data_IF_051655491324
#
_entry.id   IF_051655491324
#
_cell.length_a   1.000
_cell.length_b   1.000
_cell.length_c   1.000
_cell.angle_alpha   90.00
_cell.angle_beta   90.00
_cell.angle_gamma   90.00
#
_symmetry.space_group_name_H-M   'P 1'
#
loop_
_entity.id
_entity.type
_entity.pdbx_description
1 polymer ?
#
# COMPACT_ATOMS: atom_id res chain seq x y z
N UNK A 1 -36.47 -24.12 0.17
CA UNK A 1 -35.79 -24.23 -0.63
C UNK A 1 -35.12 -22.59 -0.83
N UNK A 2 -34.35 -21.42 -0.25
CA UNK A 2 -33.79 -20.42 -0.04
C UNK A 2 -32.39 -20.14 0.00
N UNK A 3 -31.68 -20.97 -0.47
CA UNK A 3 -30.41 -20.92 -0.43
C UNK A 3 -29.31 -19.90 -1.13
N UNK A 4 -29.86 -19.60 -2.49
CA UNK A 4 -29.05 -18.85 -3.25
C UNK A 4 -29.07 -17.83 -3.28
N UNK A 5 -29.71 -17.08 -2.55
CA UNK A 5 -30.36 -15.61 -2.50
C UNK A 5 -29.75 -15.03 -0.95
N UNK A 6 -29.64 -15.65 -0.02
CA UNK A 6 -28.80 -15.94 1.27
C UNK A 6 -26.90 -15.63 0.77
N UNK A 7 -26.75 -17.08 0.57
CA UNK A 7 -25.39 -17.04 0.23
C UNK A 7 -24.94 -15.52 -1.00
N UNK A 8 -25.34 -15.33 -1.76
CA UNK A 8 -25.39 -13.87 -2.25
C UNK A 8 -25.28 -12.78 -1.65
N UNK A 9 -26.42 -12.72 -0.65
CA UNK A 9 -26.20 -11.01 0.48
C UNK A 9 -24.96 -11.37 1.35
N UNK A 10 -24.59 -12.79 1.87
CA UNK A 10 -23.51 -12.86 2.36
C UNK A 10 -22.31 -12.52 1.97
N UNK A 11 -22.18 -12.93 0.90
CA UNK A 11 -20.87 -12.60 0.05
C UNK A 11 -21.02 -11.04 0.03
N UNK A 12 -21.78 -10.82 -0.32
CA UNK A 12 -21.53 -9.11 -1.17
C UNK A 12 -21.06 -8.40 0.29
N UNK A 13 -21.88 -9.00 1.36
CA UNK A 13 -21.39 -8.31 2.75
C UNK A 13 -20.22 -8.32 3.04
N UNK A 14 -19.40 -9.18 3.03
CA UNK A 14 -18.34 -9.87 2.91
C UNK A 14 -17.15 -8.74 2.32
N UNK A 15 -17.51 -8.88 0.85
CA UNK A 15 -16.92 -8.36 -0.30
C UNK A 15 -16.44 -6.82 0.13
N UNK A 16 -18.04 -6.31 0.54
CA UNK A 16 -17.63 -4.75 0.97
C UNK A 16 -16.94 -4.73 2.44
N UNK A 17 -16.85 -5.42 3.19
CA UNK A 17 -16.27 -5.10 4.24
C UNK A 17 -14.53 -5.55 3.93
N UNK A 18 -14.61 -6.52 3.37
CA UNK A 18 -13.05 -6.67 3.18
C UNK A 18 -12.26 -5.12 1.93
N UNK A 19 -13.45 -4.90 0.88
CA UNK A 19 -12.92 -3.12 0.45
C UNK A 19 -12.76 -2.71 1.02
N UNK A 20 -13.52 -1.90 1.78
CA UNK A 20 -13.47 -1.23 3.00
C UNK A 20 -12.16 -1.05 4.55
N UNK A 21 -11.75 -2.32 4.67
CA UNK A 21 -10.32 -2.33 4.88
C UNK A 21 -9.30 -2.50 4.45
N UNK A 22 -9.61 -2.67 2.54
CA UNK A 22 -8.40 -2.30 2.02
C UNK A 22 -8.36 -1.16 1.70
N UNK A 23 -9.32 -0.13 2.06
CA UNK A 23 -8.92 1.23 0.97
C UNK A 23 -8.68 2.02 2.57
N UNK A 24 -8.82 0.97 4.26
CA UNK A 24 -7.78 2.00 4.91
C UNK A 24 -6.53 1.48 5.24
N UNK A 25 -6.02 0.23 4.56
CA UNK A 25 -4.75 0.11 4.60
C UNK A 25 -3.86 0.66 3.34
N UNK A 26 -4.78 0.89 2.24
CA UNK A 26 -4.50 2.23 1.18
C UNK A 26 -3.82 3.20 1.62
N UNK A 27 -5.13 3.86 2.67
CA UNK A 27 -4.58 5.61 3.21
C UNK A 27 -2.83 5.18 4.33
N UNK A 28 -2.95 4.22 4.74
CA UNK A 28 -2.04 4.06 5.48
C UNK A 28 -0.89 4.26 5.41
N UNK A 29 -0.43 2.58 3.90
CA UNK A 29 0.47 2.67 2.84
C UNK A 29 1.02 3.98 2.14
N UNK A 30 0.15 4.89 1.67
CA UNK A 30 0.55 5.97 0.95
C UNK A 30 0.85 7.09 2.07
N UNK A 31 0.50 7.06 3.52
CA UNK A 31 1.41 7.27 4.50
C UNK A 31 2.56 7.33 4.86
N UNK A 32 3.10 6.16 4.50
CA UNK A 32 4.44 5.53 4.99
C UNK A 32 5.01 5.62 3.68
N UNK A 33 5.07 5.89 1.99
CA UNK A 33 5.50 5.91 1.62
C UNK A 33 5.59 7.57 0.98
N UNK A 34 4.94 8.35 1.39
CA UNK A 34 5.13 10.01 1.76
C UNK A 34 6.20 10.23 2.83
N UNK A 35 6.42 9.24 3.92
CA UNK A 35 7.03 9.56 4.95
C UNK A 35 8.97 8.86 4.72
N UNK A 36 8.58 7.69 3.75
CA UNK A 36 9.75 7.50 3.56
C UNK A 36 10.68 8.08 2.21
N UNK A 37 9.79 8.82 1.19
CA UNK A 37 10.06 10.10 0.43
C UNK A 37 10.73 11.46 0.75
N UNK A 38 10.00 11.48 2.01
CA UNK A 38 10.50 12.56 2.88
C UNK A 38 11.73 12.43 3.43
N UNK A 39 11.99 11.27 4.13
CA UNK A 39 13.67 10.81 4.25
C UNK A 39 14.31 10.58 3.30
N UNK A 40 13.99 9.88 2.36
CA UNK A 40 14.77 9.67 0.97
C UNK A 40 15.45 11.09 0.63
N UNK A 41 14.59 12.35 0.66
CA UNK A 41 15.14 13.52 0.51
C UNK A 41 15.88 14.08 0.57
N UNK A 42 15.64 14.11 2.16
CA UNK A 42 16.31 14.89 3.42
C UNK A 42 17.71 13.97 3.31
N UNK A 43 17.54 12.68 3.35
CA UNK A 43 18.99 11.93 3.61
C UNK A 43 19.63 12.20 2.09
N UNK A 44 19.29 12.47 0.86
CA UNK A 44 19.87 12.76 -0.24
C UNK A 44 20.52 14.26 -0.06
N UNK A 45 20.08 15.26 0.29
CA UNK A 45 20.59 16.19 1.05
C UNK A 45 21.53 16.62 1.76
N UNK A 46 21.23 15.44 2.99
CA UNK A 46 22.37 15.29 4.06
C UNK A 46 24.04 14.84 3.65
N UNK A 47 23.25 13.95 2.64
CA UNK A 47 24.54 13.30 1.99
C UNK A 47 25.64 13.51 1.17
N UNK A 48 24.50 14.51 0.41
CA UNK A 48 25.69 15.45 -0.64
C UNK A 48 27.38 16.45 -0.18
N UNK A 49 27.18 17.32 0.94
CA UNK A 49 28.10 18.03 1.57
C UNK A 49 29.15 17.00 2.91
N UNK A 50 28.64 15.45 2.76
CA UNK A 50 29.36 14.83 3.20
C UNK A 50 30.34 14.20 2.64
N UNK A 51 29.95 13.84 0.97
CA UNK A 51 30.19 12.98 0.03
C UNK A 51 31.73 14.03 -0.34
N UNK A 52 31.21 15.52 -0.65
CA UNK A 52 32.32 16.47 -1.21
C UNK A 52 33.46 16.98 -0.38
N UNK A 53 33.08 16.65 0.95
CA UNK A 53 34.23 17.14 2.02
C UNK A 53 35.12 15.57 2.50
N UNK A 54 35.09 15.08 1.33
CA UNK A 54 35.48 13.75 1.84
C UNK A 54 36.04 13.23 3.11
N UNK A 55 35.28 12.65 4.22
CA UNK A 55 34.73 12.17 5.33
C UNK A 55 34.59 10.74 4.88
N UNK A 56 35.46 9.95 4.29
CA UNK A 56 35.22 8.59 4.12
C UNK A 56 34.11 7.86 5.10
N UNK A 57 34.44 7.97 6.62
CA UNK A 57 33.46 7.21 7.61
C UNK A 57 32.15 7.54 7.08
N UNK A 58 32.00 8.65 7.48
CA UNK A 58 30.70 9.25 7.79
C UNK A 58 30.05 9.17 6.55
N UNK A 59 30.58 9.45 4.80
CA UNK A 59 30.11 9.17 3.76
C UNK A 59 29.66 7.93 3.54
N UNK A 60 30.16 6.71 3.79
CA UNK A 60 30.01 5.23 4.35
C UNK A 60 28.39 5.12 4.77
N UNK A 61 28.52 5.29 5.66
CA UNK A 61 27.15 5.27 6.79
C UNK A 61 25.97 5.87 6.20
N UNK A 62 26.16 7.23 5.60
CA UNK A 62 25.05 7.97 5.10
C UNK A 62 24.72 6.88 3.44
N UNK A 63 25.64 6.34 2.85
CA UNK A 63 25.17 5.78 1.81
C UNK A 63 24.29 4.47 2.15
N UNK A 64 24.86 3.96 2.96
CA UNK A 64 24.09 2.53 3.14
C UNK A 64 22.73 2.99 3.94
N UNK A 65 22.69 4.02 4.63
CA UNK A 65 21.44 4.24 5.32
C UNK A 65 20.56 4.63 4.17
N UNK A 66 20.52 5.58 2.94
CA UNK A 66 20.06 5.61 2.00
C UNK A 66 19.56 4.54 1.64
N UNK A 67 20.29 3.77 0.85
CA UNK A 67 19.76 2.22 0.40
C UNK A 67 19.39 1.78 1.10
N UNK A 68 19.17 1.46 2.45
CA UNK A 68 18.44 0.82 3.45
C UNK A 68 16.99 1.37 2.91
N UNK A 69 16.99 2.90 3.12
CA UNK A 69 15.83 3.69 3.34
C UNK A 69 14.94 3.20 1.83
N UNK A 70 15.64 3.34 0.41
CA UNK A 70 15.25 3.02 -0.65
C UNK A 70 14.42 1.45 -0.71
N UNK A 71 15.35 0.91 0.03
CA UNK A 71 14.67 -1.08 0.21
C UNK A 71 13.53 -0.82 0.61
N UNK A 72 13.30 -0.31 1.59
CA UNK A 72 12.21 0.22 2.21
C UNK A 72 11.14 0.89 1.24
N UNK A 73 11.55 1.62 0.77
CA UNK A 73 10.44 2.32 -0.17
C UNK A 73 10.11 1.53 -1.54
N UNK A 74 10.67 0.84 -1.79
CA UNK A 74 10.49 -0.44 -2.82
C UNK A 74 9.73 -1.16 -2.37
N UNK A 75 9.86 -1.82 -1.14
CA UNK A 75 9.06 -2.78 -0.79
C UNK A 75 7.68 -2.49 -0.24
N UNK A 76 7.45 -1.13 -0.06
CA UNK A 76 6.25 -0.66 0.38
C UNK A 76 5.37 0.05 -0.88
N UNK A 77 5.94 0.57 -1.69
CA UNK A 77 5.36 0.43 -2.67
C UNK A 77 5.14 -0.87 -3.64
N UNK A 78 5.65 -2.07 -3.67
CA UNK A 78 5.07 -3.25 -4.10
C UNK A 78 4.03 -3.62 -3.06
N UNK A 79 3.98 -3.09 -2.05
CA UNK A 79 2.57 -3.71 -1.01
C UNK A 79 1.46 -2.89 -1.72
N UNK A 80 1.74 -1.62 -2.03
CA UNK A 80 0.75 -0.56 -2.44
C UNK A 80 0.01 -1.03 -3.62
N UNK A 81 0.82 -1.71 -4.44
CA UNK A 81 0.41 -2.71 -5.91
C UNK A 81 -0.76 -3.79 -5.21
N UNK A 82 0.01 -4.52 -4.49
CA UNK A 82 -0.85 -5.44 -3.88
C UNK A 82 -1.77 -5.14 -3.20
N UNK A 83 -2.41 -4.35 -2.47
CA UNK A 83 -3.53 -4.04 -1.76
C UNK A 83 -4.73 -2.98 -2.95
N UNK A 84 -3.93 -2.32 -3.67
CA UNK A 84 -5.24 -1.66 -4.83
C UNK A 84 -5.55 -2.84 -5.57
N UNK A 85 -4.65 -3.82 -6.24
CA UNK A 85 -4.89 -4.99 -6.41
C UNK A 85 -6.51 -5.66 -5.88
N UNK A 86 -6.39 -6.09 -4.30
CA UNK A 86 -6.95 -6.79 -3.91
C UNK A 86 -8.15 -5.70 -3.34
N UNK A 87 -8.21 -4.53 -3.41
CA UNK A 87 -9.19 -3.61 -3.11
C UNK A 87 -10.30 -3.69 -4.53
N UNK A 88 -9.67 -3.37 -5.44
CA UNK A 88 -10.19 -3.49 -6.63
C UNK A 88 -11.31 -5.07 -7.08
N UNK A 89 -10.50 -6.45 -6.76
CA UNK A 89 -10.94 -7.47 -6.78
C UNK A 89 -12.23 -7.60 -6.11
N UNK A 90 -11.98 -7.19 -4.32
CA UNK A 90 -13.27 -6.89 -3.72
C UNK A 90 -13.94 -6.19 -3.90
N UNK A 91 -14.24 -4.87 -4.76
CA UNK A 91 -15.22 -3.86 -5.25
C UNK A 91 -16.04 -4.46 -5.94
N UNK A 92 -15.14 -5.70 -7.29
CA UNK A 92 -15.55 -5.86 -8.28
C UNK A 92 -16.37 -7.49 -7.97
N UNK A 93 -15.84 -7.74 -6.96
CA UNK A 93 -16.81 -9.00 -5.77
C UNK A 93 -18.19 -8.61 -5.70
N UNK A 94 -17.80 -7.23 -4.68
CA UNK A 94 -18.97 -6.59 -4.28
C UNK A 94 -19.95 -6.48 -5.04
N UNK A 95 -19.91 -5.72 -6.04
CA UNK A 95 -20.44 -4.87 -7.35
C UNK A 95 -21.21 -6.29 -7.87
N UNK A 96 -20.69 -7.42 -8.25
CA UNK A 96 -21.29 -8.54 -8.83
C UNK A 96 -22.36 -9.43 -7.90
N UNK A 97 -22.25 -9.60 -6.72
CA UNK A 97 -22.86 -10.13 -5.67
C UNK A 97 -23.84 -8.70 -5.92
N UNK A 98 -23.54 -7.90 -5.66
CA UNK A 98 -25.12 -6.74 -5.17
C UNK A 98 -25.81 -6.68 -6.35
N UNK A 99 -25.36 -7.18 -7.92
CA UNK A 99 -26.39 -7.07 -8.90
C UNK A 99 -27.03 -8.03 -9.10
N UNK A 100 -26.55 -9.18 -8.37
CA UNK A 100 -27.46 -10.36 -8.43
C UNK A 100 -28.31 -10.66 -7.33
N UNK A 101 -28.90 -9.32 -6.59
CA UNK A 101 -29.87 -9.73 -5.54
C UNK A 101 -31.07 -8.62 -5.98
N UNK A 102 -31.36 -7.85 -7.15
CA UNK A 102 -31.91 -7.22 -7.69
C UNK A 102 -33.35 -7.99 -8.53
N UNK A 103 -33.61 -9.08 -8.13
CA UNK A 103 -34.54 -9.63 -9.44
C UNK A 103 -35.62 -10.05 -7.96
N UNK A 104 -36.58 -8.66 -8.37
CA UNK A 104 -37.98 -9.30 -7.47
C UNK A 104 -38.54 -7.93 -7.80
#
# INVERSE_FOLDING_TARGET
MSHPMEHRAITANQARSEYVAKCNEAVEIEQVLNYLENKLVCGLQAAEPVVNDHYEVSAVYASDAFWQLLDLYRDAENRRRDIYAARDYAHAVWVSASAGTSIH
#
